data_IF_330141531814
#
_entry.id   IF_330141531814
#
_cell.length_a   1.000
_cell.length_b   1.000
_cell.length_c   1.000
_cell.angle_alpha   90.00
_cell.angle_beta   90.00
_cell.angle_gamma   90.00
#
_symmetry.space_group_name_H-M   'P 1'
#
loop_
_entity.id
_entity.type
_entity.pdbx_description
1 polymer ?
#
# COMPACT_ATOMS: atom_id res chain seq x y z
N UNK A 1 -33.06 1.81 7.48
CA UNK A 1 -32.22 3.24 6.63
C UNK A 1 -31.45 4.04 7.55
N UNK A 2 -29.94 3.40 7.55
CA UNK A 2 -29.02 3.67 8.01
C UNK A 2 -27.72 4.17 7.24
N UNK A 3 -27.98 4.45 5.99
CA UNK A 3 -26.57 4.45 5.48
C UNK A 3 -26.63 6.02 4.53
N UNK A 4 -26.60 6.88 5.96
CA UNK A 4 -25.29 7.82 5.76
C UNK A 4 -24.15 7.41 4.99
N UNK A 5 -24.17 7.11 3.81
CA UNK A 5 -22.34 7.11 2.98
C UNK A 5 -22.14 8.41 3.20
N UNK A 6 -21.09 8.23 4.04
CA UNK A 6 -19.86 9.40 4.73
C UNK A 6 -18.68 9.20 3.39
N UNK A 7 -18.86 10.67 2.62
CA UNK A 7 -17.09 10.29 1.89
C UNK A 7 -16.50 11.43 2.96
N UNK A 8 -15.22 10.68 3.37
CA UNK A 8 -14.27 11.40 3.78
C UNK A 8 -13.32 11.54 3.24
N UNK A 9 -12.41 12.46 3.03
CA UNK A 9 -11.08 12.77 2.63
C UNK A 9 -10.12 12.70 3.77
N UNK A 10 -9.27 12.05 4.51
CA UNK A 10 -8.47 12.28 5.03
C UNK A 10 -7.04 12.32 4.77
N UNK A 11 -6.37 13.66 5.11
CA UNK A 11 -4.90 14.07 5.27
C UNK A 11 -3.74 14.22 6.40
N UNK A 12 -3.01 13.40 6.28
CA UNK A 12 -1.99 12.47 7.40
C UNK A 12 -0.53 12.58 7.23
N UNK A 13 0.29 12.19 8.68
CA UNK A 13 1.33 11.62 8.22
C UNK A 13 1.05 9.92 9.46
N UNK A 14 1.96 9.56 8.87
CA UNK A 14 2.24 8.18 10.35
C UNK A 14 3.31 8.66 10.84
N UNK A 15 2.84 8.76 12.52
CA UNK A 15 3.71 8.88 13.36
C UNK A 15 4.92 7.74 13.62
N UNK A 16 5.61 8.38 14.73
CA UNK A 16 6.49 7.10 15.19
C UNK A 16 6.38 5.76 15.64
N UNK A 17 5.18 5.74 16.14
CA UNK A 17 4.42 4.15 16.31
C UNK A 17 3.94 3.23 15.38
N UNK A 18 3.48 4.13 13.92
CA UNK A 18 2.59 3.82 12.75
C UNK A 18 1.29 4.12 13.79
N UNK A 19 0.83 5.30 14.30
CA UNK A 19 -0.43 5.76 14.65
C UNK A 19 -0.70 6.77 13.06
N UNK A 20 -1.72 6.91 13.01
CA UNK A 20 -2.33 7.86 11.52
C UNK A 20 -2.66 8.88 12.20
N UNK A 21 -1.59 9.73 11.61
CA UNK A 21 -1.90 11.44 12.50
C UNK A 21 -3.03 12.26 11.15
N UNK A 22 -3.86 12.11 11.69
CA UNK A 22 -4.66 13.11 10.77
C UNK A 22 -4.55 14.49 10.69
N UNK A 23 -4.45 15.11 9.74
CA UNK A 23 -3.87 16.90 10.23
C UNK A 23 -5.37 17.47 9.45
N UNK A 24 -5.91 16.82 8.35
CA UNK A 24 -6.80 17.47 7.71
C UNK A 24 -8.37 16.69 7.04
N UNK A 25 -9.20 16.87 7.01
CA UNK A 25 -10.35 15.71 6.03
C UNK A 25 -11.25 16.85 5.08
N UNK A 26 -12.11 16.28 4.54
CA UNK A 26 -13.44 16.79 3.74
C UNK A 26 -13.96 15.80 4.07
N UNK A 27 -15.39 16.28 4.45
CA UNK A 27 -16.62 15.56 4.57
C UNK A 27 -17.54 16.29 3.30
N UNK A 28 -18.33 15.09 3.01
CA UNK A 28 -19.54 15.88 2.32
C UNK A 28 -20.85 15.13 3.39
N UNK A 29 -21.15 15.89 3.81
CA UNK A 29 -22.55 15.97 4.60
C UNK A 29 -23.31 17.55 5.33
N UNK A 30 -24.53 17.76 5.33
CA UNK A 30 -24.40 18.35 6.10
C UNK A 30 -24.69 18.07 7.71
N UNK A 31 -23.78 18.58 8.46
CA UNK A 31 -23.89 18.16 9.77
C UNK A 31 -24.65 19.07 10.55
N UNK A 32 -25.87 18.27 11.15
CA UNK A 32 -26.68 19.16 12.36
C UNK A 32 -25.83 20.24 13.33
N UNK A 33 -26.57 21.49 13.24
CA UNK A 33 -26.22 22.57 13.80
C UNK A 33 -26.05 22.31 15.07
N UNK A 34 -25.16 22.20 15.55
CA UNK A 34 -24.21 22.48 17.15
C UNK A 34 -23.11 23.10 16.92
N UNK A 35 -21.98 22.84 16.23
CA UNK A 35 -20.73 23.15 16.10
C UNK A 35 -20.35 24.29 15.55
N UNK A 36 -19.15 25.36 15.70
CA UNK A 36 -18.14 26.23 15.94
C UNK A 36 -17.95 25.90 14.27
N UNK A 37 -17.73 27.02 13.09
CA UNK A 37 -17.69 26.92 12.31
C UNK A 37 -16.65 28.00 11.84
N UNK A 38 -15.40 27.88 11.40
CA UNK A 38 -14.44 29.29 10.51
C UNK A 38 -14.68 29.14 9.18
N UNK A 39 -14.16 30.09 8.65
CA UNK A 39 -14.52 30.70 7.11
C UNK A 39 -12.84 30.70 6.95
N UNK A 40 -12.08 29.84 5.94
CA UNK A 40 -10.53 30.50 5.56
C UNK A 40 -10.67 30.25 4.00
N UNK A 41 -9.75 31.14 3.71
CA UNK A 41 -9.02 31.59 2.41
C UNK A 41 -8.42 30.89 2.29
N UNK A 42 -8.57 30.30 1.15
CA UNK A 42 -7.52 29.09 0.19
C UNK A 42 -6.91 29.67 -0.76
N UNK A 43 -6.19 29.25 -1.52
CA UNK A 43 -5.76 30.11 -2.69
C UNK A 43 -6.33 28.42 -3.90
N UNK A 44 -7.28 29.34 -5.04
CA UNK A 44 -8.02 28.50 -5.80
C UNK A 44 -7.47 28.34 -6.70
N UNK A 45 -7.62 27.58 -8.24
CA UNK A 45 -7.12 27.11 -9.48
C UNK A 45 -6.38 28.96 -10.31
N UNK A 46 -7.52 29.86 -10.01
CA UNK A 46 -7.27 31.05 -10.68
C UNK A 46 -6.26 31.97 -10.02
N UNK A 47 -5.61 31.75 -8.93
CA UNK A 47 -5.06 32.79 -8.28
C UNK A 47 -6.04 33.35 -7.49
N UNK A 48 -7.63 33.08 -7.32
CA UNK A 48 -8.99 33.97 -6.61
C UNK A 48 -8.97 33.06 -5.33
N UNK A 49 -8.77 33.60 -4.30
CA UNK A 49 -9.08 33.31 -2.82
C UNK A 49 -10.44 32.67 -3.01
N UNK A 50 -10.29 31.38 -2.62
CA UNK A 50 -11.72 30.68 -2.66
C UNK A 50 -12.12 30.57 -0.93
N UNK A 51 -13.17 30.41 -0.30
CA UNK A 51 -13.48 31.10 1.57
C UNK A 51 -14.17 29.42 1.07
N UNK A 52 -13.92 28.76 2.26
CA UNK A 52 -14.17 27.28 2.41
C UNK A 52 -14.47 27.10 4.07
N UNK A 53 -15.96 26.93 3.89
CA UNK A 53 -15.92 26.25 5.74
C UNK A 53 -16.23 25.25 6.35
N UNK A 54 -15.04 25.51 7.46
CA UNK A 54 -14.02 24.41 7.98
C UNK A 54 -14.65 24.19 9.58
N UNK A 55 -14.27 23.00 9.52
CA UNK A 55 -14.63 22.91 11.41
C UNK A 55 -13.58 22.29 11.90
N UNK A 56 -13.24 22.56 13.41
CA UNK A 56 -12.05 22.08 14.12
C UNK A 56 -12.32 21.22 15.16
N UNK A 57 -11.52 20.33 14.64
CA UNK A 57 -11.23 19.34 15.68
C UNK A 57 -10.39 19.38 17.03
N UNK A 58 -10.30 18.25 17.88
CA UNK A 58 -9.14 18.65 18.98
C UNK A 58 -7.76 18.32 18.03
N UNK A 59 -7.81 17.25 16.89
CA UNK A 59 -6.77 16.77 16.59
C UNK A 59 -7.03 17.14 15.20
N UNK A 60 -7.88 17.33 14.28
CA UNK A 60 -7.58 17.71 12.86
C UNK A 60 -8.95 18.85 12.34
N UNK A 61 -8.54 19.65 11.14
CA UNK A 61 -9.38 20.44 10.53
C UNK A 61 -10.76 19.24 9.47
N UNK A 62 -12.00 19.95 9.56
CA UNK A 62 -12.57 18.97 8.24
C UNK A 62 -13.22 20.04 7.48
N UNK A 63 -12.94 20.41 6.32
CA UNK A 63 -13.75 21.37 5.42
C UNK A 63 -15.23 20.53 5.01
N UNK A 64 -16.22 21.44 4.78
CA UNK A 64 -17.24 20.87 4.95
C UNK A 64 -17.98 21.33 3.09
N UNK A 65 -18.33 19.95 2.52
CA UNK A 65 -18.78 20.15 1.33
C UNK A 65 -20.37 20.45 0.93
N UNK A 66 -20.91 20.76 0.12
CA UNK A 66 -22.95 19.99 -0.04
C UNK A 66 -22.96 19.73 -1.58
N UNK A 67 -22.20 19.65 -2.52
CA UNK A 67 -22.43 18.61 -3.29
C UNK A 67 -21.14 18.16 -3.84
N UNK A 68 -21.09 17.67 -4.74
CA UNK A 68 -19.82 16.46 -5.32
C UNK A 68 -18.68 17.32 -6.18
N UNK A 69 -19.34 18.58 -6.42
CA UNK A 69 -18.17 19.52 -7.11
C UNK A 69 -17.32 20.27 -6.14
N UNK A 70 -18.48 20.93 -5.78
CA UNK A 70 -17.60 21.49 -3.88
C UNK A 70 -16.53 20.62 -3.30
N UNK A 71 -17.23 19.72 -3.25
CA UNK A 71 -16.21 18.46 -2.41
C UNK A 71 -14.94 18.17 -2.77
N UNK A 72 -15.42 17.78 -4.37
CA UNK A 72 -13.88 17.73 -4.91
C UNK A 72 -13.07 18.89 -5.23
N UNK A 73 -13.49 19.83 -5.18
CA UNK A 73 -12.77 21.23 -5.50
C UNK A 73 -11.77 21.44 -4.33
N UNK A 74 -12.42 21.63 -2.85
CA UNK A 74 -12.35 21.18 -1.53
C UNK A 74 -11.00 20.33 -1.29
N UNK A 75 -11.61 18.91 -2.23
CA UNK A 75 -10.21 17.94 -2.13
C UNK A 75 -8.79 18.24 -2.57
N UNK A 76 -9.09 19.01 -3.99
CA UNK A 76 -8.03 19.70 -4.62
C UNK A 76 -7.00 20.84 -4.16
N UNK A 77 -7.72 21.82 -3.68
CA UNK A 77 -7.42 23.00 -2.78
C UNK A 77 -6.63 22.41 -1.37
N UNK A 78 -7.24 21.35 -0.80
CA UNK A 78 -6.75 21.12 0.71
C UNK A 78 -5.87 20.07 0.32
N UNK A 79 -5.33 19.39 -0.66
CA UNK A 79 -4.05 18.86 -0.97
C UNK A 79 -3.04 19.56 -1.91
N UNK A 80 -3.21 20.67 -2.70
CA UNK A 80 -2.52 21.82 -2.79
C UNK A 80 -1.91 22.78 -1.35
N UNK A 81 -3.23 22.88 -0.84
CA UNK A 81 -2.74 23.36 0.39
C UNK A 81 -1.34 23.20 1.35
N UNK A 82 -1.87 21.25 1.69
CA UNK A 82 -0.96 20.48 2.51
C UNK A 82 0.22 20.66 1.67
N UNK A 83 0.25 20.33 0.71
CA UNK A 83 1.84 19.89 -0.11
C UNK A 83 2.60 21.48 -0.23
N UNK A 84 2.05 22.36 -0.01
CA UNK A 84 2.29 23.93 0.11
C UNK A 84 2.95 24.19 1.13
N UNK A 85 2.43 24.18 2.38
CA UNK A 85 2.83 24.40 3.84
C UNK A 85 3.88 23.35 3.90
N UNK A 86 3.57 21.84 3.84
CA UNK A 86 4.39 21.18 4.13
C UNK A 86 5.34 20.46 2.80
N UNK A 87 5.79 21.04 1.59
CA UNK A 87 6.16 20.67 0.74
C UNK A 87 7.77 19.50 1.29
N UNK A 88 8.23 20.29 1.81
CA UNK A 88 9.97 19.32 2.28
C UNK A 88 9.71 18.57 3.06
N UNK A 89 8.43 18.16 3.60
CA UNK A 89 8.41 16.85 4.83
C UNK A 89 7.12 16.14 4.62
N UNK A 90 6.62 15.90 3.82
CA UNK A 90 5.45 14.99 3.21
C UNK A 90 6.29 14.01 2.73
N UNK A 91 6.96 13.14 2.96
CA UNK A 91 7.76 11.96 3.03
C UNK A 91 6.23 10.62 2.59
N UNK A 92 5.10 10.85 3.63
CA UNK A 92 4.07 9.47 3.38
C UNK A 92 2.77 10.69 3.13
N UNK A 93 1.88 10.24 2.25
CA UNK A 93 0.48 10.69 2.30
C UNK A 93 -0.39 9.30 2.77
N UNK A 94 -1.81 9.33 3.31
CA UNK A 94 -2.74 9.01 3.94
C UNK A 94 -3.24 9.80 2.91
N UNK A 95 -4.59 8.80 2.00
CA UNK A 95 -5.50 9.32 1.04
C UNK A 95 -6.36 7.55 1.28
N UNK A 96 -7.60 8.25 1.34
CA UNK A 96 -9.12 7.41 1.71
C UNK A 96 -9.19 6.87 -0.53
N UNK A 97 -9.01 7.93 -1.17
CA UNK A 97 -9.14 7.53 -2.69
C UNK A 97 -8.04 7.93 -3.37
N UNK A 98 -7.12 6.54 -4.16
CA UNK A 98 -5.92 7.38 -5.00
C UNK A 98 -5.92 8.39 -6.14
N UNK A 99 -7.17 8.51 -6.31
CA UNK A 99 -7.80 9.70 -7.38
C UNK A 99 -7.43 10.69 -7.16
N UNK A 100 -7.06 11.33 -6.03
CA UNK A 100 -6.39 12.02 -5.59
C UNK A 100 -4.95 12.70 -5.87
N UNK A 101 -4.27 11.38 -6.08
CA UNK A 101 -2.55 11.74 -6.49
C UNK A 101 -2.52 12.15 -7.61
N UNK A 102 -3.71 12.16 -8.66
CA UNK A 102 -3.52 12.89 -10.08
C UNK A 102 -3.06 14.27 -9.99
N UNK A 103 -3.66 15.00 -8.83
CA UNK A 103 -3.50 16.28 -8.52
C UNK A 103 -2.27 16.84 -7.65
N UNK A 104 -1.34 15.64 -7.66
CA UNK A 104 -0.07 15.98 -7.07
C UNK A 104 1.47 16.01 -8.52
N UNK A 105 0.57 16.20 -9.65
CA UNK A 105 1.20 16.13 -10.73
C UNK A 105 2.66 17.64 -10.61
N UNK A 106 3.44 17.47 -11.11
CA UNK A 106 4.68 17.87 -10.44
C UNK A 106 5.58 17.87 -9.28
N UNK A 107 4.96 17.50 -8.16
CA UNK A 107 5.07 17.58 -7.03
C UNK A 107 6.45 16.58 -6.52
N UNK A 108 7.06 16.70 -5.62
CA UNK A 108 8.54 16.16 -5.39
C UNK A 108 7.50 14.50 -4.98
N UNK A 109 8.28 13.47 -5.51
CA UNK A 109 8.38 12.00 -5.12
C UNK A 109 7.92 11.95 -3.64
N UNK A 110 6.34 11.46 -3.52
CA UNK A 110 6.12 11.03 -2.28
C UNK A 110 7.39 9.12 -1.80
N UNK A 111 7.37 9.20 -0.80
CA UNK A 111 8.02 7.55 0.13
C UNK A 111 6.64 7.20 0.03
N UNK A 112 5.95 7.02 0.36
CA UNK A 112 5.03 6.22 0.41
C UNK A 112 3.52 6.79 0.43
N UNK A 113 2.40 6.29 -0.10
CA UNK A 113 0.98 6.32 -0.22
C UNK A 113 0.10 5.25 0.46
N UNK A 114 -0.60 5.49 1.06
CA UNK A 114 -1.34 4.38 1.77
C UNK A 114 -3.07 5.22 1.44
N UNK A 115 -3.53 4.15 0.76
CA UNK A 115 -4.95 4.22 0.13
C UNK A 115 -6.02 3.47 0.43
N UNK A 116 -7.06 3.93 1.15
CA UNK A 116 -8.42 3.34 1.70
C UNK A 116 -8.25 3.38 3.22
N UNK A 117 -9.19 2.06 3.59
CA UNK A 117 -8.63 1.96 5.27
C UNK A 117 -10.28 1.55 5.54
N UNK A 118 -10.60 1.40 7.48
CA UNK A 118 -11.46 0.24 7.79
C UNK A 118 -12.93 0.72 6.81
N UNK A 119 -13.08 2.32 7.26
CA UNK A 119 -14.39 3.44 7.20
C UNK A 119 -14.74 3.27 5.52
N UNK A 120 -13.76 2.74 4.75
CA UNK A 120 -13.81 3.00 3.33
C UNK A 120 -14.61 1.63 2.66
N UNK A 121 -15.79 1.99 2.16
CA UNK A 121 -16.50 0.62 1.10
C UNK A 121 -16.43 0.68 0.51
N UNK A 122 -15.64 1.79 -0.53
CA UNK A 122 -15.42 1.76 -2.35
C UNK A 122 -14.37 1.18 -2.97
N UNK A 123 -14.69 0.58 -4.13
CA UNK A 123 -13.82 -0.35 -4.43
C UNK A 123 -13.01 1.01 -5.61
N UNK A 124 -11.48 0.39 -5.60
CA UNK A 124 -10.75 1.67 -6.29
C UNK A 124 -9.78 1.04 -7.29
N UNK A 125 -10.14 1.72 -8.68
CA UNK A 125 -9.27 1.44 -9.74
C UNK A 125 -7.82 2.16 -9.51
N UNK A 126 -6.83 1.29 -10.19
CA UNK A 126 -5.44 2.11 -9.87
C UNK A 126 -5.11 2.34 -11.37
N UNK A 127 -5.86 2.58 -12.16
CA UNK A 127 -5.96 2.57 -13.62
C UNK A 127 -5.98 4.16 -13.76
N UNK A 128 -6.52 4.91 -12.86
CA UNK A 128 -6.10 6.15 -12.56
C UNK A 128 -4.97 7.07 -11.92
N UNK A 129 -4.68 6.32 -11.10
CA UNK A 129 -3.48 6.36 -10.23
C UNK A 129 -2.09 6.05 -11.24
N UNK A 130 -2.15 5.00 -11.74
CA UNK A 130 -1.11 4.66 -13.16
C UNK A 130 -1.07 5.34 -14.50
N UNK A 131 -2.35 6.73 -14.73
CA UNK A 131 -1.73 7.75 -15.65
C UNK A 131 -0.95 8.60 -15.57
N UNK A 132 -0.39 8.39 -17.06
CA UNK A 132 1.31 9.14 -16.91
C UNK A 132 1.70 10.48 -15.82
N UNK A 133 0.61 11.09 -15.64
CA UNK A 133 0.71 12.75 -15.02
C UNK A 133 0.26 12.53 -13.34
N UNK A 134 0.52 11.04 -12.83
CA UNK A 134 -0.34 11.25 -11.61
C UNK A 134 1.02 11.27 -10.71
N UNK A 135 1.03 11.67 -9.39
CA UNK A 135 2.02 11.76 -8.44
C UNK A 135 3.12 10.45 -8.47
N UNK A 136 4.29 10.66 -8.09
CA UNK A 136 5.25 9.20 -7.62
C UNK A 136 5.26 9.29 -6.34
N UNK A 137 5.01 7.66 -6.33
CA UNK A 137 5.67 7.15 -5.01
C UNK A 137 6.47 6.35 -5.14
N UNK A 138 7.27 6.02 -4.11
CA UNK A 138 8.51 4.74 -4.22
C UNK A 138 7.22 3.57 -3.21
N UNK A 139 6.27 3.62 -2.70
CA UNK A 139 5.60 2.68 -1.87
C UNK A 139 4.24 2.79 -1.88
N UNK A 140 3.38 1.46 -2.35
CA UNK A 140 2.17 2.23 -2.12
C UNK A 140 1.24 0.95 -1.54
N UNK A 141 0.61 1.10 -0.30
CA UNK A 141 0.16 0.50 0.49
C UNK A 141 -1.66 0.99 0.36
N UNK A 142 -2.57 -0.45 -0.68
CA UNK A 142 -4.22 -0.81 0.03
C UNK A 142 -4.53 -1.15 0.79
N UNK A 143 -5.35 -0.44 1.66
CA UNK A 143 -6.36 -0.97 2.78
C UNK A 143 -7.67 -1.32 2.79
N UNK A 144 -8.07 -1.34 1.79
CA UNK A 144 -9.39 -1.64 1.21
C UNK A 144 -9.49 -3.30 0.96
N UNK A 145 -10.61 -3.71 1.51
CA UNK A 145 -11.55 -5.36 0.51
C UNK A 145 -11.00 -4.84 -1.30
N UNK A 146 -10.24 -5.79 -1.76
CA UNK A 146 -10.03 -5.69 -3.22
C UNK A 146 -11.52 -6.69 -3.67
N UNK A 147 -12.23 -6.42 -4.79
CA UNK A 147 -12.68 -6.95 -5.76
C UNK A 147 -12.20 -8.55 -6.08
N UNK A 148 -12.78 -9.76 -6.58
CA UNK A 148 -12.38 -10.93 -7.24
C UNK A 148 -11.61 -10.70 -8.33
N UNK A 149 -11.87 -9.81 -9.15
CA UNK A 149 -11.24 -9.95 -10.55
C UNK A 149 -10.80 -8.22 -10.42
N UNK A 150 -10.20 -8.17 -9.44
CA UNK A 150 -9.29 -6.83 -9.30
C UNK A 150 -7.93 -6.74 -10.15
N UNK A 151 -7.91 -5.79 -11.11
CA UNK A 151 -6.59 -5.95 -11.91
C UNK A 151 -5.22 -5.27 -11.66
N UNK A 152 -4.66 -5.89 -11.28
CA UNK A 152 -2.88 -5.50 -10.56
C UNK A 152 -2.14 -5.11 -11.05
N UNK A 153 -2.69 -4.73 -12.35
CA UNK A 153 -1.96 -4.18 -14.03
C UNK A 153 -0.76 -2.72 -12.84
N UNK A 154 0.06 -3.27 -12.63
CA UNK A 154 0.89 -1.51 -12.61
C UNK A 154 1.78 -1.09 -13.53
N UNK A 155 1.56 0.07 -14.16
CA UNK A 155 2.68 0.61 -15.55
C UNK A 155 3.96 0.88 -14.91
N UNK A 156 4.31 1.44 -13.83
CA UNK A 156 5.42 1.86 -13.06
C UNK A 156 6.33 1.06 -12.01
N UNK A 157 7.24 0.84 -11.98
CA UNK A 157 8.27 0.61 -10.82
C UNK A 157 7.98 0.86 -9.12
N UNK A 158 7.82 0.06 -8.60
CA UNK A 158 7.25 0.14 -7.08
C UNK A 158 8.63 -0.59 -6.26
N UNK A 159 9.26 0.07 -5.04
CA UNK A 159 10.09 -0.29 -4.29
C UNK A 159 8.86 -1.25 -3.50
N UNK A 160 7.78 -0.88 -3.39
CA UNK A 160 6.95 -1.47 -1.80
C UNK A 160 5.80 -1.63 -1.95
N UNK A 161 4.78 -2.94 -2.76
CA UNK A 161 3.66 -2.72 -2.29
C UNK A 161 2.94 -4.01 -1.62
N UNK A 162 1.95 -2.99 -0.72
CA UNK A 162 1.45 -4.15 0.02
C UNK A 162 -0.33 -3.84 0.04
N UNK A 163 -0.78 -5.28 -0.04
CA UNK A 163 -2.39 -5.57 -0.12
C UNK A 163 -2.63 -6.02 1.17
N UNK A 164 -3.82 -4.96 1.91
CA UNK A 164 -3.88 -5.82 3.52
C UNK A 164 -5.18 -6.48 3.19
N UNK A 165 -6.19 -6.94 2.12
CA UNK A 165 -7.34 -7.02 1.99
C UNK A 165 -7.33 -7.80 0.71
N UNK A 166 -7.02 -8.48 0.07
CA UNK A 166 -7.10 -9.10 -1.61
C UNK A 166 -7.51 -10.66 -1.16
N UNK A 167 -8.38 -11.38 -0.96
CA UNK A 167 -9.10 -12.21 -0.03
C UNK A 167 -8.82 -13.25 -1.37
N UNK A 168 -9.46 -12.58 -2.62
CA UNK A 168 -9.49 -13.18 -3.96
C UNK A 168 -8.17 -13.52 -4.61
N UNK A 169 -7.12 -13.30 -4.40
CA UNK A 169 -5.87 -12.68 -5.00
C UNK A 169 -5.22 -14.21 -4.90
N UNK A 170 -4.43 -14.58 -6.27
CA UNK A 170 -3.98 -15.88 -6.34
C UNK A 170 -2.69 -15.66 -7.01
N UNK A 171 -1.80 -16.45 -7.53
CA UNK A 171 -0.25 -16.35 -7.75
C UNK A 171 -0.45 -15.28 -9.07
N UNK A 172 -1.28 -15.39 -10.04
CA UNK A 172 -1.04 -14.46 -11.26
C UNK A 172 -0.99 -13.30 -10.78
N UNK A 173 -1.78 -12.83 -9.76
CA UNK A 173 -2.21 -11.55 -8.93
C UNK A 173 -0.44 -11.11 -8.31
N UNK A 174 -0.13 -11.80 -8.16
CA UNK A 174 1.03 -11.75 -7.43
C UNK A 174 2.45 -11.44 -8.22
N UNK A 175 2.28 -12.46 -9.03
CA UNK A 175 3.13 -12.25 -9.93
C UNK A 175 2.91 -10.79 -10.80
N UNK A 176 2.16 -10.11 -11.54
CA UNK A 176 1.86 -9.54 -11.46
C UNK A 176 2.52 -7.80 -11.24
N UNK A 177 2.32 -8.03 -9.78
CA UNK A 177 2.63 -7.16 -8.80
C UNK A 177 4.42 -7.13 -8.32
N UNK A 178 4.77 -8.73 -9.02
CA UNK A 178 6.50 -8.79 -8.49
C UNK A 178 7.22 -8.26 -9.33
N UNK A 179 6.94 -8.74 -11.17
CA UNK A 179 7.53 -8.12 -12.09
C UNK A 179 7.59 -7.01 -11.67
N UNK A 180 6.80 -5.50 -11.24
CA UNK A 180 6.86 -4.42 -11.09
C UNK A 180 7.52 -3.83 -9.89
N UNK A 181 8.03 -4.54 -8.75
CA UNK A 181 7.78 -4.25 -7.71
C UNK A 181 9.04 -5.52 -6.94
N UNK A 182 9.78 -4.53 -5.93
CA UNK A 182 11.03 -5.08 -5.43
C UNK A 182 10.12 -5.84 -3.85
N UNK A 183 9.57 -5.28 -3.39
CA UNK A 183 8.60 -5.50 -2.12
C UNK A 183 7.40 -5.95 -2.39
N UNK A 184 6.94 -6.82 -1.96
CA UNK A 184 5.56 -7.06 -2.32
C UNK A 184 4.59 -7.95 -1.11
N UNK A 185 3.64 -7.25 -0.92
CA UNK A 185 3.23 -8.17 0.80
C UNK A 185 1.36 -8.33 0.39
N UNK A 186 1.50 -9.33 0.91
CA UNK A 186 -0.01 -9.60 1.09
C UNK A 186 -0.49 -9.77 2.53
N UNK A 187 -1.31 -8.78 2.97
CA UNK A 187 -1.89 -9.72 4.17
C UNK A 187 -3.11 -10.62 4.17
N UNK A 188 -3.73 -10.61 3.87
CA UNK A 188 -4.77 -11.68 3.02
C UNK A 188 -4.99 -11.84 1.57
N UNK A 189 -5.11 -13.32 1.33
CA UNK A 189 -5.25 -13.80 0.28
C UNK A 189 -5.35 -15.42 -0.17
N UNK A 190 -6.37 -15.97 -1.12
CA UNK A 190 -6.61 -17.31 -1.09
C UNK A 190 -5.01 -18.03 -1.78
N UNK A 191 -4.13 -17.53 -1.56
CA UNK A 191 -3.01 -18.17 -1.93
C UNK A 191 -2.57 -19.67 -1.62
N UNK A 192 -2.93 -20.69 -2.53
CA UNK A 192 -2.42 -22.07 -2.33
C UNK A 192 -0.94 -22.39 -2.60
N UNK A 193 -0.69 -23.53 -1.85
CA UNK A 193 0.90 -23.74 -2.04
C UNK A 193 1.22 -24.21 -3.77
N UNK A 194 0.17 -24.81 -4.25
CA UNK A 194 0.50 -25.04 -5.74
C UNK A 194 0.81 -23.23 -6.69
N UNK A 195 -0.07 -22.66 -5.85
CA UNK A 195 0.52 -21.07 -6.01
C UNK A 195 1.80 -20.82 -5.89
N UNK A 196 1.72 -21.15 -4.85
CA UNK A 196 3.52 -20.57 -4.32
C UNK A 196 4.67 -21.02 -5.06
N UNK A 197 4.33 -22.67 -5.18
CA UNK A 197 5.38 -23.13 -6.44
C UNK A 197 5.30 -22.76 -7.33
N UNK A 198 4.14 -22.17 -8.28
CA UNK A 198 4.52 -21.46 -9.27
C UNK A 198 5.81 -20.38 -9.15
N UNK A 199 5.14 -18.80 -8.36
CA UNK A 199 6.26 -18.15 -7.91
C UNK A 199 7.24 -18.26 -7.66
N UNK A 200 7.81 -19.72 -6.46
CA UNK A 200 9.40 -19.87 -7.05
C UNK A 200 10.48 -20.20 -8.12
N UNK A 201 9.18 -21.13 -8.66
CA UNK A 201 9.53 -20.99 -10.07
C UNK A 201 9.82 -19.92 -11.23
N UNK A 202 8.86 -18.86 -11.29
CA UNK A 202 9.11 -17.96 -11.79
C UNK A 202 10.57 -16.84 -11.40
N UNK A 203 10.52 -16.86 -9.88
CA UNK A 203 11.52 -16.50 -9.71
C UNK A 203 12.90 -17.38 -10.27
N UNK A 204 12.63 -18.44 -9.97
CA UNK A 204 13.90 -19.53 -10.19
C UNK A 204 14.46 -19.61 -12.01
N UNK A 205 13.43 -19.23 -12.46
CA UNK A 205 13.30 -18.25 -14.06
C UNK A 205 13.90 -17.06 -14.53
N UNK A 206 14.21 -16.38 -13.75
CA UNK A 206 14.28 -14.90 -13.52
C UNK A 206 13.43 -14.25 -14.34
N UNK A 207 12.15 -14.67 -14.19
CA UNK A 207 10.83 -14.03 -15.08
C UNK A 207 10.03 -13.13 -13.69
N UNK A 208 11.23 -12.75 -12.11
CA UNK A 208 10.79 -12.06 -10.99
C UNK A 208 12.01 -11.90 -10.49
N UNK A 209 13.07 -11.38 -11.09
CA UNK A 209 14.23 -11.10 -10.56
C UNK A 209 14.55 -10.15 -10.20
N UNK A 210 14.30 -8.94 -10.32
CA UNK A 210 13.52 -8.00 -9.31
C UNK A 210 13.30 -7.80 -7.81
N UNK A 211 12.32 -8.99 -7.46
CA UNK A 211 11.86 -8.98 -6.22
C UNK A 211 12.67 -9.54 -5.16
N UNK A 212 13.24 -8.43 -4.44
CA UNK A 212 13.46 -8.83 -3.35
C UNK A 212 13.17 -9.56 -2.15
N UNK A 213 11.96 -9.14 -1.26
CA UNK A 213 11.03 -9.46 -0.82
C UNK A 213 9.58 -10.06 -0.97
N UNK A 214 9.06 -10.97 -0.50
CA UNK A 214 7.70 -11.03 -0.35
C UNK A 214 7.04 -11.52 0.99
N UNK A 215 6.22 -11.24 0.86
CA UNK A 215 5.14 -11.88 2.48
C UNK A 215 3.82 -12.24 2.11
N UNK A 216 3.55 -13.31 2.27
CA UNK A 216 2.13 -13.53 1.63
C UNK A 216 1.05 -14.40 2.98
N UNK A 217 0.10 -14.31 3.22
CA UNK A 217 -1.15 -15.12 4.05
C UNK A 217 -1.45 -16.50 2.97
N UNK A 218 -0.93 -17.72 2.99
CA UNK A 218 -1.25 -18.77 2.57
C UNK A 218 -2.88 -18.86 3.17
N UNK A 219 -3.74 -19.35 2.53
CA UNK A 219 -5.02 -20.30 2.59
C UNK A 219 -5.06 -21.63 2.91
N UNK A 220 -3.21 -22.16 2.61
CA UNK A 220 -3.33 -23.80 3.01
C UNK A 220 -2.03 -24.06 2.36
N UNK A 221 -1.22 -24.25 3.03
CA UNK A 221 0.32 -24.91 2.87
C UNK A 221 0.60 -26.58 3.16
N UNK A 222 0.83 -26.65 2.59
CA UNK A 222 1.69 -28.22 1.84
C UNK A 222 2.64 -28.49 1.46
N UNK A 223 4.08 -28.57 2.43
CA UNK A 223 5.15 -28.82 2.04
C UNK A 223 5.44 -29.16 0.93
N UNK A 224 5.09 -30.40 0.21
CA UNK A 224 4.86 -30.89 -0.96
C UNK A 224 4.39 -30.56 -2.08
N UNK A 225 3.40 -29.56 -1.75
CA UNK A 225 2.69 -28.97 -3.36
C UNK A 225 3.26 -27.85 -3.47
N UNK A 226 4.44 -27.41 -2.18
CA UNK A 226 5.10 -26.03 -2.46
C UNK A 226 6.34 -26.19 -3.04
N UNK A 227 6.94 -27.47 -3.60
CA UNK A 227 8.25 -27.74 -3.58
C UNK A 227 8.32 -28.66 -4.48
N UNK A 228 6.89 -29.11 -5.14
CA UNK A 228 7.17 -29.97 -6.03
C UNK A 228 7.76 -29.61 -7.51
N UNK A 229 8.73 -30.41 -8.06
CA UNK A 229 9.71 -30.19 -9.06
C UNK A 229 11.34 -29.59 -8.50
N UNK A 230 11.25 -28.64 -7.46
CA UNK A 230 12.22 -28.25 -7.24
C UNK A 230 13.24 -28.71 -5.78
N UNK A 231 12.45 -29.75 -5.28
CA UNK A 231 12.96 -30.21 -4.07
C UNK A 231 14.22 -30.08 -4.09
N UNK A 232 15.06 -30.44 -4.74
CA UNK A 232 16.78 -31.05 -5.03
C UNK A 232 17.24 -29.08 -5.10
N UNK A 233 16.57 -28.23 -5.11
CA UNK A 233 17.39 -26.35 -4.85
C UNK A 233 16.79 -26.01 -3.46
N UNK A 234 16.00 -26.85 -2.85
CA UNK A 234 15.57 -26.61 -1.28
C UNK A 234 16.71 -27.19 0.07
N UNK A 235 17.47 -26.14 0.87
CA UNK A 235 18.25 -26.83 2.29
C UNK A 235 17.55 -26.08 3.16
N UNK A 236 17.61 -27.04 4.25
CA UNK A 236 16.80 -26.45 5.34
C UNK A 236 18.06 -25.40 6.11
N UNK A 237 17.30 -24.54 7.19
CA UNK A 237 19.01 -23.66 7.66
C UNK A 237 18.55 -22.93 8.94
N UNK A 238 19.30 -23.11 9.79
CA UNK A 238 18.99 -22.88 11.23
C UNK A 238 19.36 -21.09 11.31
N UNK A 239 20.43 -20.78 10.75
CA UNK A 239 20.73 -19.47 10.48
C UNK A 239 19.72 -18.27 11.24
N UNK A 240 19.82 -17.94 12.17
CA UNK A 240 18.43 -16.52 11.92
C UNK A 240 19.28 -15.42 11.54
N UNK A 241 17.64 -14.98 10.24
CA UNK A 241 17.90 -14.02 9.45
C UNK A 241 16.74 -13.41 9.43
N UNK A 242 16.65 -11.78 9.78
CA UNK A 242 15.69 -11.60 9.98
C UNK A 242 15.46 -10.01 8.34
N UNK A 243 14.85 -9.94 7.46
CA UNK A 243 14.62 -9.00 6.03
C UNK A 243 14.03 -7.79 6.83
N UNK A 244 14.34 -6.31 6.77
CA UNK A 244 14.03 -5.42 7.01
C UNK A 244 13.15 -4.83 6.10
N UNK A 245 11.78 -4.63 5.68
CA UNK A 245 10.96 -3.95 4.32
C UNK A 245 11.61 -2.19 4.36
N UNK A 246 11.16 -2.03 3.37
CA UNK A 246 10.74 -0.51 2.70
C UNK A 246 10.31 0.52 4.12
N UNK A 247 9.12 -0.40 4.94
CA UNK A 247 8.50 0.69 5.94
C UNK A 247 8.95 0.60 7.24
N UNK A 248 10.46 -0.16 6.54
CA UNK A 248 11.65 -1.06 8.19
C UNK A 248 10.61 -1.91 9.34
N UNK A 249 9.45 -2.62 8.84
CA UNK A 249 8.85 -3.81 9.45
C UNK A 249 10.28 -4.64 9.25
N UNK A 250 10.06 -5.47 10.64
CA UNK A 250 11.21 -6.83 10.46
C UNK A 250 10.65 -8.32 10.13
N UNK A 251 10.84 -9.03 8.98
CA UNK A 251 10.34 -10.08 8.76
C UNK A 251 11.14 -11.39 9.29
N UNK A 252 10.88 -12.44 9.56
CA UNK A 252 11.85 -13.36 9.72
C UNK A 252 11.85 -14.27 8.88
N UNK A 253 13.11 -14.23 8.16
CA UNK A 253 12.95 -15.48 6.89
C UNK A 253 14.23 -16.92 7.30
N UNK A 254 14.54 -16.82 8.47
CA UNK A 254 14.89 -18.12 9.23
C UNK A 254 15.08 -18.19 10.71
N UNK A 255 15.38 -19.36 11.55
CA UNK A 255 15.45 -20.54 10.69
C UNK A 255 14.27 -21.08 9.92
N UNK A 256 14.71 -21.51 8.86
CA UNK A 256 13.44 -21.97 7.80
C UNK A 256 14.65 -22.47 6.66
N UNK A 257 14.02 -22.05 5.26
CA UNK A 257 14.67 -22.73 3.97
C UNK A 257 15.50 -21.94 3.12
N UNK A 258 16.37 -22.32 2.52
CA UNK A 258 17.16 -22.03 1.50
C UNK A 258 16.82 -22.48 0.16
N UNK A 259 16.45 -21.38 -0.82
CA UNK A 259 16.33 -21.53 -2.16
C UNK A 259 17.45 -21.41 -2.97
N UNK A 260 17.83 -21.75 -3.73
CA UNK A 260 18.97 -21.62 -4.86
C UNK A 260 18.71 -21.65 -6.36
N UNK A 261 19.13 -20.43 -7.02
CA UNK A 261 18.89 -20.36 -8.38
C UNK A 261 20.24 -20.69 -8.87
N UNK A 262 20.20 -21.04 -10.19
CA UNK A 262 21.06 -21.08 -11.29
C UNK A 262 22.31 -20.71 -11.06
N UNK A 263 22.22 -19.25 -11.31
CA UNK A 263 23.11 -18.23 -11.41
C UNK A 263 23.43 -17.96 -9.63
N UNK A 264 23.50 -18.86 -8.74
CA UNK A 264 24.16 -18.86 -7.90
C UNK A 264 23.29 -17.93 -6.59
N UNK A 265 22.18 -17.29 -6.38
CA UNK A 265 21.67 -16.43 -6.05
C UNK A 265 20.73 -17.23 -4.73
N UNK A 266 20.97 -16.79 -3.88
CA UNK A 266 19.94 -17.51 -2.66
C UNK A 266 19.18 -16.73 -1.98
N UNK A 267 17.67 -17.20 -1.77
CA UNK A 267 16.73 -16.58 -1.44
C UNK A 267 16.38 -17.56 0.21
N UNK A 268 16.22 -16.95 1.19
CA UNK A 268 15.38 -17.75 2.55
C UNK A 268 13.86 -17.46 2.28
N UNK A 269 13.85 -18.41 2.66
CA UNK A 269 12.06 -18.73 3.37
C UNK A 269 11.45 -18.88 4.63
N UNK A 270 10.92 -19.28 5.30
CA UNK A 270 9.97 -18.98 6.27
C UNK A 270 8.48 -19.22 6.19
N UNK A 271 7.80 -20.31 6.65
CA UNK A 271 6.23 -20.26 6.93
C UNK A 271 6.02 -20.54 8.27
N UNK A 272 5.59 -19.20 8.56
CA UNK A 272 4.90 -19.50 9.94
C UNK A 272 3.38 -20.05 10.23
N UNK A 273 3.10 -21.18 10.47
CA UNK A 273 1.49 -21.79 11.01
C UNK A 273 0.54 -21.34 11.87
N UNK A 274 1.19 -20.55 12.45
CA UNK A 274 0.65 -19.60 13.45
C UNK A 274 -0.42 -18.13 12.75
N UNK A 275 0.45 -17.99 12.29
CA UNK A 275 0.17 -16.68 10.75
C UNK A 275 -0.55 -16.86 9.90
N UNK A 276 -0.25 -18.07 9.26
CA UNK A 276 -0.50 -18.60 7.92
C UNK A 276 0.53 -18.12 7.13
N UNK A 277 1.26 -16.68 7.21
CA UNK A 277 2.24 -16.44 6.10
C UNK A 277 3.46 -17.10 5.82
N UNK A 278 3.77 -16.84 4.72
CA UNK A 278 5.36 -17.21 4.11
C UNK A 278 6.23 -16.02 4.05
N UNK A 279 7.37 -15.95 4.51
CA UNK A 279 8.57 -14.88 4.06
C UNK A 279 9.20 -15.28 3.11
N UNK A 280 9.50 -14.41 1.82
CA UNK A 280 10.82 -14.88 1.41
C UNK A 280 11.60 -13.94 0.91
N UNK A 281 12.69 -13.78 1.22
CA UNK A 281 13.36 -12.31 0.67
C UNK A 281 15.20 -13.02 0.11
N UNK A 282 15.28 -12.58 -0.92
CA UNK A 282 16.41 -12.53 -1.56
C UNK A 282 18.03 -12.07 -0.62
N UNK A 283 19.18 -12.84 -0.32
CA UNK A 283 20.24 -12.87 0.36
C UNK A 283 20.90 -11.89 0.00
N UNK A 284 20.95 -10.80 -1.18
CA UNK A 284 21.43 -10.23 -1.83
C UNK A 284 21.35 -8.57 -1.13
N UNK A 285 22.13 -8.45 -0.29
CA UNK A 285 23.04 -7.51 0.41
C UNK A 285 22.70 -7.41 1.54
N UNK A 286 21.89 -8.15 2.29
CA UNK A 286 21.79 -8.27 3.88
C UNK A 286 22.80 -8.48 4.81
N UNK A 287 22.76 -7.04 6.14
CA UNK A 287 23.40 -7.29 6.91
C UNK A 287 22.96 -8.45 8.10
N UNK A 288 23.72 -9.42 8.31
CA UNK A 288 24.07 -10.62 9.23
C UNK A 288 23.75 -9.83 10.30
N UNK A 289 22.81 -9.85 11.55
CA UNK A 289 22.54 -9.15 12.69
C UNK A 289 23.67 -10.21 13.65
N UNK A 290 24.55 -9.85 14.14
CA UNK A 290 24.99 -11.03 15.11
C UNK A 290 25.21 -10.50 16.29
#
# INVERSE_FOLDING_TARGET
MDSKERRWMKFGFIGEEGEHVIIMSVLKTEIPNERKFEIVSMEGDDEEEEKFKISKYDDHYTLISNNDDEWMDGCINLLDHITDVFRSNIDTLYCINPYSMDFLEDKAPLRMTYSGGEDCNIYWDLVSYELNGAGKTGGLQLCTPLPEDYDFILTREYEYIRIERAQFARSDDVLKLAEKSKEVIFDESLLLSKGLNTIFNCWLQHLIDGLKFLSIRLRSYREFSAFNGIEHRITDTTEEVNYKSYTGELYRLSPGKRLRRDDGVIALFLYDPNTQMINFGVLTGLTVIS
#
